data_IF_623468447330
#
_entry.id   IF_623468447330
#
_cell.length_a   1.000
_cell.length_b   1.000
_cell.length_c   1.000
_cell.angle_alpha   90.00
_cell.angle_beta   90.00
_cell.angle_gamma   90.00
#
_symmetry.space_group_name_H-M   'P 1'
#
loop_
_entity.id
_entity.type
_entity.pdbx_description
1 polymer ?
#
# COMPACT_ATOMS: atom_id res chain seq x y z
N UNK A 1 -8.93 7.36 9.07
CA UNK A 1 -10.34 6.81 8.03
C UNK A 1 -11.53 7.65 8.68
N UNK A 2 -12.51 7.26 7.19
CA UNK A 2 -13.82 8.31 8.04
C UNK A 2 -14.70 6.90 8.26
N UNK A 3 -16.01 7.11 8.87
CA UNK A 3 -16.88 6.18 9.32
C UNK A 3 -17.13 5.36 8.11
N UNK A 4 -17.00 5.50 7.01
CA UNK A 4 -17.81 4.65 5.66
C UNK A 4 -16.54 4.05 5.25
N UNK A 5 -15.22 3.96 5.86
CA UNK A 5 -14.49 3.20 5.64
C UNK A 5 -13.16 3.93 4.42
N UNK A 6 -13.54 5.29 4.43
CA UNK A 6 -12.69 6.20 3.11
C UNK A 6 -11.78 6.38 3.75
N UNK A 7 -10.55 6.59 3.08
CA UNK A 7 -9.60 7.27 3.00
C UNK A 7 -9.15 8.68 1.87
N UNK A 8 -8.35 9.38 2.13
CA UNK A 8 -8.14 10.60 1.59
C UNK A 8 -7.29 10.47 1.29
N UNK A 9 -6.85 10.43 -0.32
CA UNK A 9 -5.73 10.17 -0.65
C UNK A 9 -5.04 11.47 -1.18
N UNK A 10 -3.11 11.39 -0.95
CA UNK A 10 -2.65 12.84 -1.13
C UNK A 10 -2.54 13.36 -2.21
N UNK A 11 -2.36 14.88 -2.56
CA UNK A 11 -2.66 15.51 -3.56
C UNK A 11 -1.52 15.00 -4.36
N UNK A 12 -0.68 14.99 -4.60
CA UNK A 12 0.67 14.24 -5.12
C UNK A 12 0.11 13.26 -5.84
N UNK A 13 -0.90 12.21 -5.08
CA UNK A 13 -1.59 10.57 -5.48
C UNK A 13 -2.38 10.92 -6.41
N UNK A 14 -3.22 11.45 -6.31
CA UNK A 14 -4.30 11.93 -7.15
C UNK A 14 -3.86 12.72 -8.76
N UNK A 15 -2.75 13.77 -8.25
CA UNK A 15 -1.83 14.13 -9.51
C UNK A 15 -1.64 12.75 -10.41
N UNK A 16 -0.77 12.21 -9.84
CA UNK A 16 -0.43 10.92 -10.35
C UNK A 16 -1.12 9.91 -11.35
N UNK A 17 -2.29 9.54 -10.26
CA UNK A 17 -3.39 8.93 -11.39
C UNK A 17 -3.89 9.71 -12.53
N UNK A 18 -4.02 11.22 -12.33
CA UNK A 18 -4.28 12.16 -13.44
C UNK A 18 -3.63 11.44 -14.41
N UNK A 19 -2.21 11.05 -14.28
CA UNK A 19 -1.40 10.92 -15.64
C UNK A 19 -1.63 9.77 -16.07
N UNK A 20 -1.76 8.92 -15.56
CA UNK A 20 -2.71 7.46 -15.85
C UNK A 20 -3.35 7.47 -17.09
N UNK A 21 -3.03 6.10 -17.93
CA UNK A 21 -4.27 6.06 -19.05
C UNK A 21 -5.02 5.25 -18.37
N UNK A 22 -5.16 4.51 -17.09
CA UNK A 22 -6.34 4.49 -16.49
C UNK A 22 -6.11 4.66 -14.97
N UNK A 23 -7.03 4.94 -14.29
CA UNK A 23 -7.25 5.48 -12.96
C UNK A 23 -8.07 4.43 -11.71
N UNK A 24 -7.87 3.33 -12.56
CA UNK A 24 -8.59 1.93 -11.49
C UNK A 24 -7.04 1.65 -10.41
N UNK A 25 -7.51 1.33 -9.72
CA UNK A 25 -6.52 0.77 -8.71
C UNK A 25 -6.98 -0.47 -7.20
N UNK A 26 -6.39 -1.32 -8.04
CA UNK A 26 -6.41 -2.72 -7.02
C UNK A 26 -6.08 -2.60 -5.68
N UNK A 27 -7.24 -3.01 -4.46
CA UNK A 27 -6.57 -2.85 -3.33
C UNK A 27 -6.91 -4.35 -2.75
N UNK A 28 -5.82 -4.55 -1.70
CA UNK A 28 -5.73 -5.87 -1.18
C UNK A 28 -4.72 -5.95 0.15
N UNK A 29 -4.43 -7.25 0.37
CA UNK A 29 -2.99 -7.30 1.82
C UNK A 29 -2.52 -8.48 1.16
N UNK A 30 -1.31 -8.05 1.38
CA UNK A 30 -0.12 -8.94 1.26
C UNK A 30 0.69 -9.34 2.55
N UNK A 31 0.37 -10.51 3.46
CA UNK A 31 1.23 -10.47 4.50
C UNK A 31 0.94 -9.72 5.74
N UNK A 32 -0.29 -9.20 5.62
CA UNK A 32 -1.23 -8.52 6.98
C UNK A 32 -0.67 -6.92 6.67
N UNK A 33 -0.21 -6.61 5.48
CA UNK A 33 -0.35 -5.34 4.91
C UNK A 33 -1.25 -4.76 3.95
N UNK A 34 -2.04 -3.80 4.15
CA UNK A 34 -2.86 -3.34 2.95
C UNK A 34 -2.22 -2.45 1.98
N UNK A 35 -2.18 -2.86 0.79
CA UNK A 35 -1.55 -2.29 -0.68
C UNK A 35 -2.70 -1.65 -1.78
N UNK A 36 -2.39 -0.43 -2.24
CA UNK A 36 -2.99 0.00 -3.17
C UNK A 36 -1.90 -0.13 -4.69
N UNK A 37 -2.03 -0.92 -5.40
CA UNK A 37 -1.64 -1.36 -6.87
C UNK A 37 -2.76 -0.17 -8.06
N UNK A 38 -1.72 0.61 -8.74
CA UNK A 38 -2.15 1.75 -9.97
C UNK A 38 -1.11 0.87 -11.01
N UNK A 39 -1.99 1.50 -11.93
CA UNK A 39 -0.52 1.35 -13.23
C UNK A 39 -0.61 -0.03 -13.93
N UNK A 40 -1.32 -1.34 -13.65
CA UNK A 40 -1.19 -2.58 -13.90
C UNK A 40 -0.33 -2.86 -13.12
N UNK A 41 0.07 -2.65 -11.83
CA UNK A 41 1.10 -2.88 -10.26
C UNK A 41 0.72 -4.55 -9.94
N UNK A 42 -0.24 -4.25 -10.09
CA UNK A 42 -0.96 -5.88 -9.11
C UNK A 42 -0.45 -6.95 -10.51
N UNK A 43 -1.10 -6.46 -11.80
CA UNK A 43 -0.78 -7.96 -12.90
C UNK A 43 0.80 -7.66 -13.00
N UNK A 44 1.64 -7.17 -12.69
CA UNK A 44 3.23 -7.11 -12.88
C UNK A 44 3.67 -8.01 -11.41
N UNK A 45 2.85 -7.65 -10.12
CA UNK A 45 2.67 -9.00 -9.36
C UNK A 45 2.87 -9.60 -9.56
N UNK A 46 1.70 -10.64 -10.05
CA UNK A 46 1.58 -11.90 -10.31
C UNK A 46 2.67 -12.44 -10.85
N UNK A 47 2.75 -11.33 -12.43
CA UNK A 47 3.88 -12.00 -13.73
C UNK A 47 4.90 -12.64 -12.88
N UNK A 48 5.64 -11.87 -11.63
CA UNK A 48 6.38 -13.03 -11.27
C UNK A 48 6.37 -13.93 -10.80
N UNK A 49 5.41 -14.70 -10.86
CA UNK A 49 5.24 -16.31 -10.71
C UNK A 49 4.29 -16.48 -11.40
N UNK A 50 4.87 -16.18 -12.80
CA UNK A 50 4.03 -16.67 -14.06
C UNK A 50 4.98 -18.36 -13.68
N UNK A 51 6.12 -18.89 -13.37
CA UNK A 51 6.67 -20.22 -13.81
C UNK A 51 6.02 -20.85 -12.23
N UNK A 52 5.53 -20.16 -11.61
CA UNK A 52 5.23 -20.93 -10.46
C UNK A 52 3.44 -21.02 -9.75
N UNK A 53 2.75 -21.80 -10.99
CA UNK A 53 1.46 -21.61 -11.14
C UNK A 53 0.48 -21.42 -9.30
N UNK A 54 0.95 -22.73 -8.83
CA UNK A 54 0.69 -22.51 -7.35
C UNK A 54 1.13 -21.53 -6.23
N UNK A 55 1.78 -20.65 -6.48
CA UNK A 55 1.97 -19.83 -5.43
C UNK A 55 1.07 -18.26 -6.33
N UNK A 56 0.99 -18.12 -7.76
CA UNK A 56 0.43 -17.35 -8.31
C UNK A 56 -1.28 -17.34 -8.24
N UNK A 57 -1.48 -18.45 -8.00
CA UNK A 57 -3.00 -19.28 -7.79
C UNK A 57 -2.98 -18.22 -6.23
N UNK A 58 -2.09 -19.20 -5.06
CA UNK A 58 -3.07 -18.61 -3.67
C UNK A 58 -2.74 -17.23 -3.83
N UNK A 59 -1.61 -16.67 -4.21
CA UNK A 59 -1.85 -15.35 -3.84
C UNK A 59 -3.10 -14.79 -4.61
N UNK A 60 -3.40 -15.13 -5.83
CA UNK A 60 -5.09 -14.42 -6.38
C UNK A 60 -5.96 -14.89 -5.46
N UNK A 61 -5.82 -15.83 -4.93
CA UNK A 61 -7.41 -16.61 -4.01
C UNK A 61 -7.03 -15.45 -2.21
N UNK A 62 -5.70 -15.38 -2.12
CA UNK A 62 -5.59 -14.36 -0.42
C UNK A 62 -5.80 -12.85 -1.42
N UNK A 63 -5.69 -12.25 -2.07
CA UNK A 63 -5.53 -11.30 -2.28
C UNK A 63 -7.28 -11.06 -2.54
N UNK A 64 -8.00 -12.00 -3.74
CA UNK A 64 -9.45 -11.62 -3.96
C UNK A 64 -10.15 -11.78 -2.77
N UNK A 65 -10.09 -12.74 -1.15
CA UNK A 65 -10.54 -12.50 0.16
C UNK A 65 -10.74 -11.16 0.42
N UNK A 66 -9.36 -10.52 0.39
CA UNK A 66 -9.65 -8.77 0.99
C UNK A 66 -10.03 -7.88 0.15
N UNK A 67 -9.45 -7.89 -1.36
CA UNK A 67 -9.23 -6.86 -2.44
C UNK A 67 -10.35 -7.01 -3.51
N UNK A 68 -10.57 -5.76 -3.99
CA UNK A 68 -11.30 -5.28 -4.84
C UNK A 68 -10.51 -4.16 -5.45
N UNK A 69 -11.22 -4.23 -6.94
CA UNK A 69 -10.97 -2.76 -7.61
C UNK A 69 -12.00 -1.60 -7.17
N UNK A 70 -11.17 -0.33 -6.93
CA UNK A 70 -11.32 1.40 -6.41
C UNK A 70 -11.13 2.12 -7.73
N UNK A 71 -11.92 3.41 -7.23
CA UNK A 71 -11.58 4.30 -7.54
C UNK A 71 -11.97 5.42 -7.49
N UNK A 72 -11.10 6.84 -7.57
CA UNK A 72 -11.23 7.61 -6.76
C UNK A 72 -12.53 8.77 -6.56
N UNK A 73 -12.95 8.92 -5.94
CA UNK A 73 -14.22 9.63 -5.85
C UNK A 73 -13.96 11.23 -5.84
N UNK A 74 -15.57 11.88 -6.26
CA UNK A 74 -15.32 13.16 -6.43
C UNK A 74 -14.58 14.27 -5.08
N UNK A 75 -14.74 13.99 -4.57
CA UNK A 75 -13.68 14.24 -3.11
C UNK A 75 -12.21 13.57 -2.71
N UNK A 76 -11.97 13.53 -3.74
CA UNK A 76 -10.24 12.41 -3.50
C UNK A 76 -9.71 11.57 -2.74
N UNK A 77 -11.42 10.82 -2.30
CA UNK A 77 -11.31 9.92 -1.53
C UNK A 77 -11.24 8.68 -2.19
N UNK A 78 -10.55 7.13 -1.03
CA UNK A 78 -11.02 6.18 -1.93
C UNK A 78 -11.72 5.26 -0.70
N UNK A 79 -12.88 3.95 -0.78
CA UNK A 79 -13.19 3.35 -0.05
C UNK A 79 -12.72 1.92 0.26
N UNK A 80 -12.06 1.73 1.48
CA UNK A 80 -11.20 0.58 1.66
C UNK A 80 -12.54 -0.91 1.76
N UNK A 81 -12.25 -1.94 1.32
CA UNK A 81 -13.02 -2.96 1.15
C UNK A 81 -13.11 -3.40 2.84
N UNK A 82 -14.36 -3.75 2.74
CA UNK A 82 -14.66 -4.54 4.41
C UNK A 82 -13.88 -5.11 5.20
N UNK A 83 -13.91 -6.26 4.00
CA UNK A 83 -13.01 -7.55 4.52
C UNK A 83 -11.67 -6.99 5.10
N UNK A 84 -11.12 -6.15 4.15
CA UNK A 84 -9.47 -5.85 4.35
C UNK A 84 -9.59 -4.65 5.85
N UNK A 85 -10.15 -4.05 6.06
CA UNK A 85 -10.64 -3.03 7.20
C UNK A 85 -10.34 -3.89 8.43
N UNK A 86 -11.23 -5.23 8.63
CA UNK A 86 -11.86 -5.91 9.45
C UNK A 86 -10.35 -6.72 9.85
N UNK A 87 -10.11 -7.09 8.47
CA UNK A 87 -8.74 -7.91 8.96
C UNK A 87 -7.77 -7.05 9.37
N UNK A 88 -7.11 -6.46 9.20
CA UNK A 88 -6.32 -5.29 9.53
C UNK A 88 -6.55 -4.16 10.65
N UNK A 89 -7.49 -4.51 10.94
CA UNK A 89 -7.90 -3.69 12.39
C UNK A 89 -8.21 -2.83 11.78
N UNK A 90 -8.33 -1.68 11.15
CA UNK A 90 -8.28 -0.35 10.41
C UNK A 90 -9.20 0.71 10.78
N UNK A 91 -10.74 -0.02 11.24
CA UNK A 91 -11.71 0.60 11.54
C UNK A 91 -11.30 1.48 12.42
N UNK A 92 -11.97 2.83 12.45
CA UNK A 92 -11.77 4.03 13.22
C UNK A 92 -9.64 4.71 13.72
N UNK A 93 -9.25 3.64 13.10
CA UNK A 93 -7.92 4.10 13.44
C UNK A 93 -7.39 5.36 12.56
N UNK A 94 -6.31 6.18 12.88
CA UNK A 94 -5.39 6.89 11.85
C UNK A 94 -4.59 5.43 11.23
N UNK A 95 -4.08 6.16 10.04
CA UNK A 95 -3.61 5.48 8.68
C UNK A 95 -2.46 6.18 8.36
N UNK A 96 -1.66 5.99 8.24
CA UNK A 96 -0.29 6.35 7.09
C UNK A 96 0.17 5.30 6.56
N UNK A 97 0.13 6.32 5.48
CA UNK A 97 0.56 5.61 3.59
C UNK A 97 2.09 6.54 3.29
N UNK A 98 2.64 5.05 2.80
CA UNK A 98 3.55 5.03 2.14
C UNK A 98 3.42 5.00 0.38
N UNK A 99 4.12 5.96 0.15
CA UNK A 99 4.14 5.76 -1.57
C UNK A 99 5.04 5.13 -2.22
N UNK A 100 5.40 3.95 -2.94
CA UNK A 100 6.53 3.48 -3.55
C UNK A 100 6.51 2.93 -4.91
N UNK A 101 6.54 4.25 -5.77
CA UNK A 101 6.45 3.86 -7.50
C UNK A 101 5.03 4.12 -7.87
N UNK A 102 4.35 2.52 -7.83
CA UNK A 102 2.95 2.47 -8.57
C UNK A 102 2.42 1.49 -7.47
N UNK A 103 2.36 1.53 -5.80
CA UNK A 103 2.40 0.98 -4.94
C UNK A 103 2.24 1.63 -3.64
N UNK A 104 1.11 2.11 -3.54
CA UNK A 104 1.27 2.66 -2.17
C UNK A 104 0.41 1.36 -0.40
N UNK A 105 1.45 1.26 0.38
CA UNK A 105 1.30 0.90 1.69
C UNK A 105 0.72 1.31 2.64
N UNK A 106 -0.19 1.04 3.55
CA UNK A 106 -1.24 1.65 4.08
C UNK A 106 -0.59 0.60 5.63
N UNK A 107 -1.07 1.76 6.81
CA UNK A 107 -0.13 1.34 8.01
C UNK A 107 -1.16 1.88 9.16
N UNK A 108 -1.79 1.07 10.02
CA UNK A 108 -2.01 1.50 11.11
C UNK A 108 -1.17 1.57 12.10
N UNK A 109 -1.38 2.43 12.89
CA UNK A 109 -0.62 3.01 13.86
C UNK A 109 0.67 1.98 14.68
N UNK A 110 0.38 0.92 14.99
CA UNK A 110 1.13 -0.22 15.53
C UNK A 110 2.19 -0.71 14.43
N UNK A 111 1.94 -0.90 13.24
CA UNK A 111 2.42 -1.45 12.01
C UNK A 111 3.74 0.11 12.05
N UNK A 112 2.66 0.92 11.80
CA UNK A 112 3.83 2.20 11.33
C UNK A 112 4.88 2.75 12.34
N UNK A 113 4.65 2.53 13.39
CA UNK A 113 5.54 3.06 15.03
C UNK A 113 6.69 1.77 14.93
N UNK A 114 5.77 0.04 14.98
CA UNK A 114 7.05 -0.91 14.79
C UNK A 114 8.19 -0.35 13.47
N UNK A 115 7.53 -0.06 12.38
CA UNK A 115 8.29 0.14 11.30
C UNK A 115 9.03 1.26 11.50
N UNK A 116 9.12 2.02 11.91
CA UNK A 116 9.58 3.27 11.70
C UNK A 116 10.70 3.43 12.97
N UNK A 117 10.68 2.67 14.18
CA UNK A 117 11.60 2.25 15.41
C UNK A 117 12.83 1.55 14.57
N UNK A 118 12.20 0.44 14.09
CA UNK A 118 13.51 -0.68 13.13
C UNK A 118 14.10 0.53 12.18
N UNK A 119 13.18 1.13 11.46
CA UNK A 119 14.09 1.83 10.08
C UNK A 119 15.24 3.00 10.53
N UNK A 120 14.63 3.77 11.88
CA UNK A 120 15.15 4.71 12.49
C UNK A 120 16.62 4.21 13.06
N UNK A 121 16.98 2.86 13.47
CA UNK A 121 17.85 2.45 14.20
C UNK A 121 18.78 1.65 13.10
N UNK A 122 18.03 1.77 11.85
CA UNK A 122 19.09 0.56 10.97
C UNK A 122 19.60 2.07 10.26
N UNK A 123 18.82 3.08 10.00
CA UNK A 123 19.69 4.76 9.42
C UNK A 123 20.85 5.35 10.24
N UNK A 124 20.28 5.05 11.42
CA UNK A 124 21.40 5.53 12.45
C UNK A 124 22.75 4.84 12.19
N UNK A 125 22.33 3.47 11.71
CA UNK A 125 23.73 2.57 11.62
C UNK A 125 24.38 3.00 10.32
N UNK A 126 23.65 3.59 9.36
CA UNK A 126 24.71 3.80 7.81
C UNK A 126 24.69 5.04 7.42
N UNK A 127 24.11 6.05 8.55
CA UNK A 127 24.37 7.72 7.87
C UNK A 127 25.41 7.80 8.50
N UNK A 128 26.11 7.23 9.61
CA UNK A 128 27.64 7.66 10.04
C UNK A 128 28.68 7.15 9.28
N UNK A 129 28.36 5.63 8.27
CA UNK A 129 29.10 5.48 6.93
C UNK A 129 29.09 6.36 5.89
N UNK A 130 27.69 6.84 5.84
CA UNK A 130 27.44 7.36 4.43
C UNK A 130 28.55 9.04 4.88
N UNK A 131 28.58 9.35 6.13
CA UNK A 131 28.47 10.82 6.24
C UNK A 131 30.12 10.67 5.88
N UNK A 132 30.75 9.74 6.88
CA UNK A 132 32.63 9.17 6.54
C UNK A 132 32.77 9.62 5.36
N UNK A 133 32.05 8.76 4.48
CA UNK A 133 32.66 8.53 2.83
C UNK A 133 32.41 9.52 2.26
N UNK A 134 30.77 10.64 2.84
CA UNK A 134 30.92 12.07 2.30
C UNK A 134 29.46 11.60 0.97
N UNK A 135 28.76 11.15 1.40
CA UNK A 135 27.55 10.23 0.01
C UNK A 135 26.34 11.86 0.59
N UNK A 136 26.43 12.17 2.17
CA UNK A 136 25.72 12.74 2.30
C UNK A 136 26.16 14.18 3.70
#
# INVERSE_FOLDING_TARGET
MDANGRIKLPARFIEYLEQLPSKRMYITQINGMARIYMNGSWERTLDQFMLEPKKRKALELVAAKYGEDVEVDKTGKITLPQALRRELELEGETIQMLFDRDVARIYNTVQHDKATEAAEAFVSEFIEEAEEFGLI
#
